data_IF_786133292042
#
_entry.id   IF_786133292042
#
_cell.length_a   1.000
_cell.length_b   1.000
_cell.length_c   1.000
_cell.angle_alpha   90.00
_cell.angle_beta   90.00
_cell.angle_gamma   90.00
#
_symmetry.space_group_name_H-M   'P 1'
#
loop_
_entity.id
_entity.type
_entity.pdbx_description
1 polymer ?
#
# COMPACT_ATOMS: atom_id res chain seq x y z
N UNK A 1 17.50 14.33 35.67
CA UNK A 1 18.14 13.77 34.26
C UNK A 1 17.28 12.39 33.71
N UNK A 2 16.39 12.13 33.39
CA UNK A 2 15.55 11.21 33.10
C UNK A 2 14.94 11.21 31.72
N UNK A 3 15.12 12.40 31.19
CA UNK A 3 14.01 12.80 29.71
C UNK A 3 15.02 12.65 28.69
N UNK A 4 16.36 12.43 28.39
CA UNK A 4 17.27 12.08 27.72
C UNK A 4 16.68 10.40 26.96
N UNK A 5 16.81 9.35 28.04
CA UNK A 5 16.44 7.80 27.66
C UNK A 5 15.28 7.93 26.78
N UNK A 6 13.88 7.83 27.25
CA UNK A 6 12.64 8.33 26.69
C UNK A 6 12.94 8.72 25.06
N UNK A 7 13.63 9.87 24.95
CA UNK A 7 13.51 10.55 23.88
C UNK A 7 14.25 10.08 22.90
N UNK A 8 15.46 9.02 23.40
CA UNK A 8 16.26 8.22 22.34
C UNK A 8 15.42 6.88 21.99
N UNK A 9 14.89 6.31 23.02
CA UNK A 9 14.37 4.89 22.81
C UNK A 9 13.37 5.47 21.84
N UNK A 10 12.81 6.47 21.79
CA UNK A 10 11.61 6.77 21.27
C UNK A 10 11.89 6.59 19.98
N UNK A 11 12.85 7.68 19.28
CA UNK A 11 13.37 7.75 17.79
C UNK A 11 14.14 6.92 17.14
N UNK A 12 15.17 6.22 18.15
CA UNK A 12 15.78 4.73 17.63
C UNK A 12 14.41 4.04 17.36
N UNK A 13 13.73 3.49 18.43
CA UNK A 13 13.21 1.87 18.46
C UNK A 13 12.21 2.15 17.95
N UNK A 14 11.10 3.09 18.07
CA UNK A 14 10.12 3.47 18.18
C UNK A 14 9.69 3.98 16.15
N UNK A 15 10.23 5.40 16.27
CA UNK A 15 9.68 6.07 14.90
C UNK A 15 11.50 5.57 14.08
N UNK A 16 12.28 5.11 14.17
CA UNK A 16 13.37 4.47 13.41
C UNK A 16 12.70 3.04 12.95
N UNK A 17 12.92 2.45 13.78
CA UNK A 17 12.84 0.71 13.70
C UNK A 17 11.41 0.87 13.07
N UNK A 18 10.13 1.08 13.69
CA UNK A 18 8.98 0.50 13.60
C UNK A 18 8.10 1.59 12.60
N UNK A 19 8.40 3.07 12.39
CA UNK A 19 7.54 3.38 11.00
C UNK A 19 8.09 4.08 10.11
N UNK A 20 9.30 3.86 10.06
CA UNK A 20 10.54 4.03 8.92
C UNK A 20 11.02 2.46 8.85
N UNK A 21 11.32 1.96 9.05
CA UNK A 21 12.26 0.59 8.54
C UNK A 21 11.62 -0.53 8.16
N UNK A 22 10.48 -0.55 8.90
CA UNK A 22 9.70 -2.06 8.69
C UNK A 22 8.83 -1.60 7.29
N UNK A 23 8.64 -0.47 6.54
CA UNK A 23 7.77 -0.43 5.98
C UNK A 23 8.61 -0.16 4.76
N UNK A 24 10.02 0.40 4.95
CA UNK A 24 11.01 0.55 3.84
C UNK A 24 11.53 -0.96 3.30
N UNK A 25 11.64 -1.78 4.38
CA UNK A 25 11.97 -3.52 4.10
C UNK A 25 11.09 -4.07 3.75
N UNK A 26 9.55 -3.83 3.92
CA UNK A 26 8.21 -4.50 3.47
C UNK A 26 8.34 -4.15 1.81
N UNK A 27 8.49 -3.36 1.52
CA UNK A 27 8.62 -2.44 0.10
C UNK A 27 9.55 -3.14 -1.00
N UNK A 28 10.88 -3.32 -0.30
CA UNK A 28 12.20 -4.01 -0.58
C UNK A 28 11.81 -5.38 -0.89
N UNK A 29 11.23 -6.16 0.35
CA UNK A 29 10.50 -7.53 0.21
C UNK A 29 9.66 -7.93 -0.71
N UNK A 30 9.00 -6.95 -0.89
CA UNK A 30 7.57 -7.05 -1.99
C UNK A 30 7.96 -7.21 -3.49
N UNK A 31 9.65 -6.18 -3.62
CA UNK A 31 10.35 -6.19 -5.07
C UNK A 31 10.93 -7.57 -5.62
N UNK A 32 11.77 -8.22 -4.36
CA UNK A 32 12.49 -9.39 -4.45
C UNK A 32 12.01 -10.53 -5.40
N UNK A 33 10.60 -10.94 -5.34
CA UNK A 33 10.33 -11.62 -6.40
C UNK A 33 10.38 -11.30 -7.98
N UNK A 34 10.01 -9.62 -7.98
CA UNK A 34 9.47 -9.09 -9.17
C UNK A 34 11.36 -8.91 -9.96
N UNK A 35 12.24 -8.93 -9.18
CA UNK A 35 13.65 -8.65 -9.59
C UNK A 35 14.34 -9.87 -10.18
N UNK A 36 14.28 -11.02 -9.51
CA UNK A 36 14.45 -12.46 -9.62
C UNK A 36 13.89 -12.87 -10.71
N UNK A 37 12.55 -12.62 -11.27
CA UNK A 37 11.86 -12.75 -12.38
C UNK A 37 12.41 -12.20 -13.78
N UNK A 38 12.54 -10.97 -13.54
CA UNK A 38 13.41 -9.82 -14.68
C UNK A 38 15.02 -10.95 -15.17
N UNK A 39 15.54 -10.70 -13.90
CA UNK A 39 16.92 -11.62 -14.12
C UNK A 39 17.19 -12.28 -14.91
N UNK A 40 15.97 -13.71 -14.64
CA UNK A 40 16.22 -15.04 -15.28
C UNK A 40 14.99 -15.22 -16.48
N UNK A 41 14.55 -14.04 -16.94
CA UNK A 41 13.63 -13.77 -18.01
C UNK A 41 13.83 -13.85 -19.11
N UNK A 42 13.83 -14.54 -20.28
CA UNK A 42 14.06 -13.56 -21.51
C UNK A 42 12.79 -13.20 -21.69
N UNK A 43 12.97 -11.98 -22.59
CA UNK A 43 11.56 -11.13 -23.23
C UNK A 43 10.97 -11.50 -24.02
N UNK A 44 9.45 -11.96 -23.28
CA UNK A 44 8.60 -12.71 -24.00
C UNK A 44 7.49 -11.56 -24.33
N UNK A 45 6.72 -12.05 -25.25
CA UNK A 45 5.44 -10.91 -25.71
C UNK A 45 4.70 -10.84 -24.97
N UNK A 46 3.93 -9.58 -25.62
CA UNK A 46 3.11 -8.93 -24.71
C UNK A 46 1.69 -9.71 -25.09
N UNK A 47 1.15 -10.28 -23.52
CA UNK A 47 -0.13 -10.84 -23.64
C UNK A 47 -1.12 -10.57 -23.12
N UNK A 48 -2.34 -10.99 -22.62
CA UNK A 48 -3.36 -10.35 -21.99
C UNK A 48 -3.18 -10.19 -20.72
N UNK A 49 -2.38 -11.11 -19.85
CA UNK A 49 -2.14 -11.27 -18.59
C UNK A 49 -1.64 -9.68 -18.04
N UNK A 50 -0.10 -9.42 -18.87
CA UNK A 50 0.19 -7.84 -19.13
C UNK A 50 -0.79 -6.62 -19.37
N UNK A 51 -1.52 -6.51 -19.97
CA UNK A 51 -2.85 -5.52 -20.10
C UNK A 51 -3.88 -5.73 -18.98
N UNK A 52 -4.16 -6.70 -18.48
CA UNK A 52 -5.09 -6.62 -17.31
C UNK A 52 -4.19 -6.60 -16.19
N UNK A 53 -3.18 -6.89 -15.93
CA UNK A 53 -1.72 -6.38 -14.89
C UNK A 53 -1.95 -4.83 -14.33
N UNK A 54 -1.61 -4.44 -15.69
CA UNK A 54 -1.25 -2.77 -16.13
C UNK A 54 -2.43 -2.19 -15.65
N UNK A 55 -3.81 -2.63 -16.50
CA UNK A 55 -5.07 -1.56 -15.96
C UNK A 55 -5.37 -1.71 -14.54
N UNK A 56 -4.99 -2.98 -13.74
CA UNK A 56 -5.42 -3.24 -12.15
C UNK A 56 -4.49 -2.21 -11.23
N UNK A 57 -2.87 -2.30 -11.74
CA UNK A 57 -2.43 -1.40 -11.35
C UNK A 57 -2.37 0.54 -11.34
N UNK A 58 -2.99 0.61 -12.63
CA UNK A 58 -3.43 2.01 -12.99
C UNK A 58 -4.43 2.31 -12.45
N UNK A 59 -5.75 1.77 -12.33
CA UNK A 59 -6.49 1.53 -11.82
C UNK A 59 -6.50 2.03 -10.29
N UNK A 60 -5.32 1.06 -9.90
CA UNK A 60 -4.79 1.34 -8.30
C UNK A 60 -4.15 3.20 -8.04
N UNK A 61 -3.72 3.14 -8.87
CA UNK A 61 -2.80 4.60 -8.75
C UNK A 61 -3.76 5.49 -9.13
N UNK A 62 -4.56 5.82 -9.83
CA UNK A 62 -5.78 6.51 -10.14
C UNK A 62 -6.75 6.60 -8.53
N UNK A 63 -7.17 5.25 -8.06
CA UNK A 63 -7.95 5.43 -6.82
C UNK A 63 -7.59 6.26 -5.85
N UNK A 64 -6.00 5.59 -5.45
CA UNK A 64 -4.89 5.99 -4.78
C UNK A 64 -4.99 7.46 -4.44
N UNK A 65 -4.69 8.18 -5.94
CA UNK A 65 -4.10 9.70 -6.10
C UNK A 65 -5.79 10.58 -6.41
N UNK A 66 -6.61 9.82 -6.23
CA UNK A 66 -7.76 10.43 -6.22
C UNK A 66 -8.14 10.47 -4.51
N UNK A 67 -8.06 9.97 -3.86
CA UNK A 67 -8.42 9.19 -2.60
C UNK A 67 -7.68 10.30 -2.02
N UNK A 68 -6.38 10.38 -1.99
CA UNK A 68 -5.14 11.38 -0.81
C UNK A 68 -5.40 12.73 -1.20
N UNK A 69 -5.71 13.33 -2.50
CA UNK A 69 -6.18 14.57 -2.75
C UNK A 69 -7.70 14.91 -2.45
N UNK A 70 -8.98 14.02 -2.47
CA UNK A 70 -10.01 14.01 -1.55
C UNK A 70 -9.66 14.82 -0.37
N UNK A 71 -8.47 13.63 0.62
CA UNK A 71 -8.39 14.16 2.05
C UNK A 71 -7.20 15.23 2.00
N UNK A 72 -6.53 15.40 1.18
CA UNK A 72 -5.72 16.80 1.15
C UNK A 72 -6.58 17.83 0.89
N UNK A 73 -7.37 18.04 0.48
CA UNK A 73 -8.45 18.91 0.56
C UNK A 73 -9.25 19.16 1.51
N UNK A 74 -9.83 18.01 2.20
CA UNK A 74 -10.42 18.29 3.12
C UNK A 74 -9.63 18.87 4.42
N UNK A 75 -8.55 18.38 4.61
CA UNK A 75 -7.15 19.03 5.38
C UNK A 75 -7.19 20.30 5.37
N UNK A 76 -7.41 20.76 4.29
CA UNK A 76 -6.78 22.25 4.20
C UNK A 76 -8.12 23.43 3.89
N UNK A 77 -9.47 22.54 4.20
CA UNK A 77 -10.92 23.15 4.05
C UNK A 77 -11.14 24.06 5.56
N UNK A 78 -11.42 25.48 5.54
CA UNK A 78 -11.57 26.18 6.65
C UNK A 78 -12.55 25.27 7.56
N UNK A 79 -13.04 24.12 7.68
CA UNK A 79 -13.92 23.56 8.45
C UNK A 79 -13.17 22.33 9.12
N UNK A 80 -11.92 22.48 8.99
CA UNK A 80 -11.40 21.18 9.27
C UNK A 80 -11.06 21.41 10.64
N UNK A 81 -11.23 20.80 11.91
CA UNK A 81 -10.65 20.37 13.58
C UNK A 81 -9.98 19.38 13.62
N UNK A 82 -9.12 19.44 14.31
CA UNK A 82 -8.17 17.88 15.09
C UNK A 82 -9.28 16.60 15.39
N UNK A 83 -8.94 15.74 15.14
CA UNK A 83 -10.13 14.40 15.04
C UNK A 83 -11.85 14.26 13.86
N UNK A 84 -11.52 15.49 12.80
CA UNK A 84 -12.56 15.61 11.85
C UNK A 84 -12.60 14.40 10.81
N UNK A 85 -13.46 13.89 10.58
CA UNK A 85 -13.18 12.25 9.65
C UNK A 85 -14.08 13.03 8.11
N UNK A 86 -13.39 12.55 7.30
CA UNK A 86 -13.47 12.89 5.86
C UNK A 86 -15.22 11.57 5.60
N UNK A 87 -16.17 11.77 5.69
CA UNK A 87 -17.38 10.75 5.09
C UNK A 87 -18.07 10.89 3.77
N UNK A 88 -16.99 12.01 2.98
CA UNK A 88 -17.90 12.10 1.52
C UNK A 88 -16.85 11.22 0.27
N UNK A 89 -17.47 11.07 -0.80
CA UNK A 89 -16.58 10.57 -2.27
C UNK A 89 -16.20 9.26 -1.64
N UNK A 90 -15.01 9.08 -1.99
CA UNK A 90 -14.48 7.44 -1.82
C UNK A 90 -14.12 6.93 -0.35
N UNK A 91 -14.01 8.04 0.76
CA UNK A 91 -13.74 7.86 2.07
C UNK A 91 -15.28 7.52 2.59
N UNK A 92 -16.42 7.82 2.22
CA UNK A 92 -17.77 7.46 2.45
C UNK A 92 -17.86 6.32 1.93
N UNK A 93 -17.13 5.68 1.01
CA UNK A 93 -17.92 3.72 0.58
C UNK A 93 -16.98 3.01 1.27
N UNK A 94 -15.06 3.52 1.26
CA UNK A 94 -14.31 2.28 1.99
C UNK A 94 -13.55 3.22 2.92
N UNK A 95 -13.18 2.58 4.12
CA UNK A 95 -12.48 3.04 5.29
C UNK A 95 -10.79 4.11 4.73
N UNK A 96 -10.41 3.38 4.22
CA UNK A 96 -9.39 3.60 3.67
C UNK A 96 -9.11 3.46 1.97
N UNK A 97 -9.17 4.16 1.35
CA UNK A 97 -9.52 3.86 -0.08
C UNK A 97 -8.39 4.66 -1.22
N UNK A 98 -7.10 5.30 -0.12
CA UNK A 98 -6.18 4.85 -0.29
C UNK A 98 -5.19 3.28 -0.63
N UNK A 99 -5.30 2.84 0.47
CA UNK A 99 -4.61 1.69 0.58
C UNK A 99 -5.44 0.70 -0.06
N UNK A 100 -6.23 0.57 -0.20
CA UNK A 100 -7.00 -0.26 -1.12
C UNK A 100 -6.56 -0.02 -2.55
N UNK A 101 -5.99 1.33 -3.25
CA UNK A 101 -5.37 2.14 -3.99
C UNK A 101 -3.89 1.07 -4.77
N UNK A 102 -2.99 1.36 -3.00
CA UNK A 102 -1.98 0.58 -3.21
C UNK A 102 -1.97 -0.74 -3.01
N UNK A 103 -3.13 -1.45 -2.65
CA UNK A 103 -3.16 -3.23 -2.85
C UNK A 103 -3.17 -3.53 -3.92
N UNK A 104 -4.50 -2.60 -5.07
CA UNK A 104 -4.70 -2.64 -6.23
C UNK A 104 -3.31 -2.99 -7.00
N UNK A 105 -2.37 -1.57 -6.79
CA UNK A 105 -1.31 -1.67 -7.79
C UNK A 105 -0.14 -2.79 -7.58
N UNK A 106 -0.51 -3.18 -6.08
CA UNK A 106 0.95 -4.67 -5.55
C UNK A 106 0.23 -5.80 -6.69
N UNK A 107 -0.92 -5.97 -6.32
CA UNK A 107 -1.73 -7.53 -7.04
C UNK A 107 -1.48 -6.57 -8.38
N UNK A 108 -1.62 -5.71 -9.52
CA UNK A 108 -1.66 -5.40 -10.83
C UNK A 108 -0.06 -6.31 -11.08
N UNK A 109 1.33 -5.75 -10.28
CA UNK A 109 2.50 -5.77 -10.94
C UNK A 109 2.53 -7.44 -10.23
N UNK A 110 2.11 -7.97 -9.16
CA UNK A 110 2.31 -9.48 -9.52
C UNK A 110 1.59 -10.11 -10.68
N UNK A 111 0.59 -9.78 -11.38
CA UNK A 111 0.07 -10.13 -12.30
C UNK A 111 1.07 -10.15 -13.54
N UNK A 112 1.38 -8.83 -13.88
CA UNK A 112 2.59 -8.49 -15.16
C UNK A 112 3.75 -9.46 -14.72
N UNK A 113 4.30 -9.31 -13.40
CA UNK A 113 5.17 -10.03 -13.17
C UNK A 113 5.11 -11.59 -13.81
N UNK A 114 3.86 -11.97 -13.12
CA UNK A 114 3.36 -13.99 -13.17
C UNK A 114 3.20 -13.71 -14.83
N UNK A 115 2.72 -13.12 -15.73
CA UNK A 115 2.77 -12.87 -17.46
C UNK A 115 3.80 -13.65 -17.69
N UNK A 116 4.57 -12.65 -17.53
CA UNK A 116 6.28 -12.44 -17.95
C UNK A 116 7.52 -13.85 -17.81
N UNK A 117 6.44 -14.46 -16.86
CA UNK A 117 7.59 -15.72 -15.95
C UNK A 117 6.95 -16.72 -15.37
N UNK A 118 5.48 -16.67 -15.23
CA UNK A 118 4.84 -17.94 -15.09
C UNK A 118 5.39 -18.36 -13.22
N UNK A 119 6.01 -17.01 -12.81
CA UNK A 119 6.18 -17.56 -11.82
C UNK A 119 4.74 -17.29 -10.36
N UNK A 120 4.61 -18.01 -9.20
CA UNK A 120 3.73 -17.99 -8.56
C UNK A 120 4.29 -16.53 -7.17
N UNK A 121 5.45 -17.09 -7.26
CA UNK A 121 5.88 -16.08 -5.94
C UNK A 121 6.11 -14.93 -6.08
N UNK A 122 5.91 -14.73 -6.93
CA UNK A 122 5.46 -12.96 -7.08
C UNK A 122 4.20 -12.32 -6.37
N UNK A 123 3.42 -13.32 -6.13
CA UNK A 123 2.18 -12.99 -5.53
C UNK A 123 2.75 -12.59 -4.00
N UNK A 124 3.89 -13.51 -3.57
CA UNK A 124 3.88 -13.56 -1.93
C UNK A 124 4.73 -12.10 -2.06
N UNK A 125 4.97 -11.37 -2.77
CA UNK A 125 5.44 -9.59 -2.95
C UNK A 125 4.20 -8.85 -2.44
N UNK A 126 2.78 -9.41 -3.42
CA UNK A 126 2.01 -8.60 -3.42
C UNK A 126 1.26 -9.09 -2.16
N UNK A 127 0.88 -9.90 -1.61
CA UNK A 127 0.41 -10.44 -0.28
C UNK A 127 1.49 -10.09 0.72
N UNK A 128 2.29 -9.64 1.35
CA UNK A 128 3.10 -8.93 1.72
C UNK A 128 2.79 -7.70 2.20
N UNK A 129 2.50 -7.00 0.88
CA UNK A 129 1.95 -5.40 0.82
C UNK A 129 0.74 -5.40 1.48
N UNK A 130 0.04 -6.40 1.15
CA UNK A 130 -1.54 -6.48 1.25
C UNK A 130 -1.67 -6.75 3.18
N UNK A 131 -0.89 -7.49 3.54
CA UNK A 131 -0.89 -7.49 5.43
C UNK A 131 -0.43 -6.32 5.90
N UNK A 132 1.11 -5.61 4.99
CA UNK A 132 1.51 -4.28 5.70
C UNK A 132 0.52 -3.53 6.01
N UNK A 133 -0.42 -3.14 4.75
CA UNK A 133 -1.73 -2.03 5.00
C UNK A 133 -3.04 -2.50 5.99
N UNK A 134 -2.84 -4.39 5.74
CA UNK A 134 -3.92 -4.63 6.59
C UNK A 134 -3.46 -4.38 8.20
N UNK A 135 -2.41 -4.53 8.69
CA UNK A 135 -2.01 -4.34 10.03
C UNK A 135 -2.00 -2.89 10.43
N UNK A 136 -2.02 -2.01 9.42
CA UNK A 136 -2.54 -0.56 9.95
C UNK A 136 -3.95 -0.39 10.46
N UNK A 137 -3.95 -1.12 11.69
CA UNK A 137 -5.19 -0.86 12.72
C UNK A 137 -5.28 -0.46 13.48
N UNK A 138 -5.92 0.65 13.56
CA UNK A 138 -6.45 1.95 15.05
C UNK A 138 -7.84 1.09 15.45
N UNK A 139 -8.20 0.26 16.32
CA UNK A 139 -9.49 0.35 16.98
C UNK A 139 -10.05 -0.40 16.31
N UNK A 140 -10.79 -1.96 16.64
CA UNK A 140 -11.40 -2.52 16.84
C UNK A 140 -12.41 -3.35 16.21
N UNK A 141 -12.20 -2.81 14.50
CA UNK A 141 -12.71 -3.33 13.70
C UNK A 141 -12.05 -4.41 12.66
N UNK A 142 -12.41 -5.18 12.39
CA UNK A 142 -12.08 -6.22 11.46
C UNK A 142 -12.43 -5.52 9.92
N UNK A 143 -11.51 -6.49 9.26
CA UNK A 143 -11.79 -6.21 7.76
C UNK A 143 -12.42 -4.63 6.75
N UNK A 144 -11.06 -4.52 6.34
CA UNK A 144 -10.73 -3.30 5.18
C UNK A 144 -12.12 -2.30 4.34
N UNK A 145 -12.93 -3.32 3.96
CA UNK A 145 -14.11 -3.15 2.53
C UNK A 145 -15.13 -2.70 2.63
N UNK A 146 -15.76 -2.73 4.18
CA UNK A 146 -16.97 -2.08 3.92
C UNK A 146 -17.27 -1.07 5.62
N UNK A 147 -17.91 -0.08 5.66
CA UNK A 147 -18.72 0.41 6.54
C UNK A 147 -20.00 -0.16 6.32
N UNK A 148 -20.28 -1.33 7.49
CA UNK A 148 -21.95 -1.67 7.60
C UNK A 148 -22.02 -0.63 8.63
#
# INVERSE_FOLDING_TARGET
MSHGFGLVTYWVVFSGLGFHIYPTLSVFGGLLPGIYAIEDGEAQKLNVLDIVGASISLAGVVLQGTADNQLYTFRKSVNFKPGSILKTGLWGRVRHPNYLGEMLFWIGLAVIGFAGTNNPYLFAGAAQMVILLSVQKNGNYGIFLCKI
#
